data_IF_562246358209
#
_entry.id   IF_562246358209
#
_cell.length_a   1.000
_cell.length_b   1.000
_cell.length_c   1.000
_cell.angle_alpha   90.00
_cell.angle_beta   90.00
_cell.angle_gamma   90.00
#
_symmetry.space_group_name_H-M   'P 1'
#
loop_
_entity.id
_entity.type
_entity.pdbx_description
1 polymer ?
#
# COMPACT_ATOMS: atom_id res chain seq x y z
N UNK A 1 46.40 -13.89 -14.02
CA UNK A 1 46.83 -13.63 -13.06
C UNK A 1 46.35 -12.14 -12.28
N UNK A 2 45.64 -11.02 -13.29
CA UNK A 2 44.98 -9.80 -12.47
C UNK A 2 43.44 -10.04 -12.79
N UNK A 3 42.69 -10.75 -12.93
CA UNK A 3 41.17 -11.44 -13.30
C UNK A 3 41.10 -11.89 -11.41
N UNK A 4 41.90 -12.55 -10.87
CA UNK A 4 41.81 -13.45 -9.92
C UNK A 4 41.93 -12.31 -8.46
N UNK A 5 42.97 -11.25 -8.77
CA UNK A 5 43.06 -9.86 -7.67
C UNK A 5 42.23 -9.25 -7.69
N UNK A 6 41.28 -8.61 -8.87
CA UNK A 6 40.03 -7.67 -8.85
C UNK A 6 39.27 -8.59 -8.04
N UNK A 7 39.03 -9.82 -8.42
CA UNK A 7 37.57 -11.04 -7.55
C UNK A 7 37.87 -10.84 -6.30
N UNK A 8 38.81 -10.69 -5.26
CA UNK A 8 39.45 -10.48 -4.35
C UNK A 8 39.16 -9.19 -3.42
N UNK A 9 39.30 -8.08 -4.08
CA UNK A 9 39.22 -6.85 -3.52
C UNK A 9 37.80 -6.46 -3.65
N UNK A 10 36.67 -7.20 -4.49
CA UNK A 10 35.77 -6.74 -4.45
C UNK A 10 34.73 -7.73 -3.85
N UNK A 11 35.35 -8.31 -2.80
CA UNK A 11 34.56 -10.00 -2.39
C UNK A 11 34.40 -9.34 -1.10
N UNK A 12 33.98 -8.03 -0.66
CA UNK A 12 33.49 -7.89 0.43
C UNK A 12 32.36 -8.02 1.14
N UNK A 13 32.41 -8.91 1.95
CA UNK A 13 31.27 -9.56 2.66
C UNK A 13 29.49 -8.57 2.91
N UNK A 14 28.85 -8.20 1.90
CA UNK A 14 27.79 -7.98 1.64
C UNK A 14 26.90 -7.61 3.08
N UNK A 15 26.26 -6.67 3.51
CA UNK A 15 25.17 -6.99 4.30
C UNK A 15 23.75 -7.45 4.04
N UNK A 16 23.64 -8.59 4.47
CA UNK A 16 22.16 -9.34 3.90
C UNK A 16 21.23 -8.96 5.05
N UNK A 17 20.20 -8.32 4.62
CA UNK A 17 18.81 -7.96 5.04
C UNK A 17 17.50 -8.05 4.75
N UNK A 18 16.56 -8.67 6.01
CA UNK A 18 15.01 -9.48 5.10
C UNK A 18 14.06 -8.13 5.72
N UNK A 19 13.89 -6.94 4.59
CA UNK A 19 12.62 -6.41 4.33
C UNK A 19 10.96 -7.05 4.28
N UNK A 20 10.00 -6.42 5.43
CA UNK A 20 8.70 -7.08 4.85
C UNK A 20 8.05 -5.42 4.37
N UNK A 21 7.43 -6.11 2.98
CA UNK A 21 6.34 -4.03 2.99
C UNK A 21 5.00 -5.12 2.27
N UNK A 22 4.29 -4.01 3.67
CA UNK A 22 2.94 -4.21 3.41
C UNK A 22 2.50 -3.36 2.02
N UNK A 23 1.58 -3.73 1.25
CA UNK A 23 0.54 -3.25 0.34
C UNK A 23 -0.11 -2.49 0.99
N UNK A 24 -0.99 -2.65 1.75
CA UNK A 24 -2.03 -1.78 2.74
C UNK A 24 -1.19 -0.35 3.08
N UNK A 25 -0.14 -0.61 3.40
CA UNK A 25 0.71 0.12 4.29
C UNK A 25 1.29 1.27 3.05
N UNK A 26 1.48 0.99 1.77
CA UNK A 26 2.42 1.53 0.75
C UNK A 26 1.22 2.24 0.00
N UNK A 27 0.34 1.70 -0.59
CA UNK A 27 -0.79 2.27 -1.00
C UNK A 27 -1.92 1.50 -1.41
N UNK A 28 -2.99 2.01 0.08
CA UNK A 28 -4.22 0.98 0.00
C UNK A 28 -5.03 1.00 -1.04
N UNK A 29 -5.23 1.80 -2.21
CA UNK A 29 -5.99 1.94 -3.13
C UNK A 29 -5.64 0.74 -4.07
N UNK A 30 -4.32 0.34 -4.07
CA UNK A 30 -3.98 -0.51 -5.12
C UNK A 30 -4.67 -2.16 -4.22
N UNK A 31 -4.58 -2.42 -3.24
CA UNK A 31 -5.27 -3.71 -2.42
C UNK A 31 -6.86 -3.29 -2.85
N UNK A 32 -7.30 -2.27 -2.69
CA UNK A 32 -8.98 -2.00 -3.51
C UNK A 32 -9.14 -2.70 -4.76
N UNK A 33 -8.10 -2.15 -5.60
CA UNK A 33 -8.18 -2.60 -6.52
C UNK A 33 -7.92 -4.35 -7.12
N UNK A 34 -6.96 -4.74 -6.49
CA UNK A 34 -6.57 -6.09 -6.60
C UNK A 34 -7.71 -6.78 -6.33
N UNK A 35 -8.43 -6.42 -5.39
CA UNK A 35 -9.72 -6.91 -4.44
C UNK A 35 -11.31 -6.83 -5.54
N UNK A 36 -11.12 -6.01 -6.24
CA UNK A 36 -12.10 -5.47 -7.32
C UNK A 36 -11.75 -6.14 -8.58
N UNK A 37 -10.57 -5.80 -9.28
CA UNK A 37 -10.47 -6.27 -10.65
C UNK A 37 -9.65 -7.85 -10.49
N UNK A 38 -9.08 -7.97 -9.62
CA UNK A 38 -7.91 -9.22 -9.74
C UNK A 38 -6.79 -8.66 -9.91
N UNK A 39 -6.33 -7.61 -9.97
CA UNK A 39 -4.86 -7.20 -11.05
C UNK A 39 -4.27 -5.73 -10.16
N UNK A 40 -3.36 -5.53 -9.87
CA UNK A 40 -2.88 -4.47 -9.66
C UNK A 40 -1.23 -4.30 -9.66
N UNK A 41 -0.44 -3.08 -10.19
CA UNK A 41 0.33 -2.55 -10.08
C UNK A 41 0.84 -1.42 -8.96
N UNK A 42 2.09 -1.61 -8.82
CA UNK A 42 2.75 -1.48 -7.32
C UNK A 42 4.06 -0.59 -7.54
N UNK A 43 4.57 0.01 -6.88
CA UNK A 43 6.03 0.40 -6.44
C UNK A 43 6.70 0.62 -5.88
N UNK A 44 7.56 0.22 -5.35
CA UNK A 44 8.54 -0.05 -4.39
C UNK A 44 9.41 1.41 -4.52
N UNK A 45 9.58 2.35 -3.52
CA UNK A 45 10.36 3.29 -3.40
C UNK A 45 11.91 3.06 -2.79
N UNK A 46 12.47 3.94 -3.19
CA UNK A 46 13.64 3.89 -2.34
C UNK A 46 13.67 3.77 -0.65
N UNK A 47 12.74 4.86 -0.61
CA UNK A 47 12.95 6.24 0.71
C UNK A 47 12.33 4.75 2.39
N UNK A 48 11.43 3.61 1.71
CA UNK A 48 11.42 2.60 3.12
C UNK A 48 12.32 1.91 2.99
N UNK A 49 13.48 1.77 1.98
CA UNK A 49 14.57 1.56 2.49
C UNK A 49 15.32 2.11 3.53
N UNK A 50 15.48 3.43 2.66
CA UNK A 50 16.36 4.43 3.86
C UNK A 50 15.95 4.41 5.14
N UNK A 51 14.53 4.70 5.61
CA UNK A 51 13.65 4.53 6.38
C UNK A 51 14.33 3.44 7.51
N UNK A 52 14.58 2.29 7.30
CA UNK A 52 15.32 1.34 8.06
C UNK A 52 16.77 1.51 8.34
N UNK A 53 17.85 1.87 7.42
CA UNK A 53 19.20 2.07 6.97
C UNK A 53 19.19 3.22 6.40
N UNK A 54 19.38 4.67 6.76
CA UNK A 54 20.02 5.06 6.35
C UNK A 54 21.47 5.51 5.96
N UNK A 55 21.81 5.05 5.10
CA UNK A 55 23.14 5.18 4.82
C UNK A 55 23.53 3.47 3.75
N UNK A 56 22.94 3.07 3.35
CA UNK A 56 23.02 1.91 2.86
C UNK A 56 22.82 2.19 1.22
N UNK A 57 23.75 1.77 0.57
CA UNK A 57 23.83 1.98 -0.88
C UNK A 57 23.97 0.20 -1.58
N UNK A 58 24.07 0.14 -3.21
CA UNK A 58 23.64 -0.63 -3.71
C UNK A 58 22.56 -1.84 -3.23
N UNK A 59 21.56 -1.86 -3.05
CA UNK A 59 20.59 -2.79 -2.95
C UNK A 59 20.18 -3.52 -3.97
N UNK A 60 20.71 -4.79 -3.61
CA UNK A 60 20.19 -5.72 -4.55
C UNK A 60 19.59 -7.27 -4.15
N UNK A 61 18.13 -7.29 -4.99
CA UNK A 61 17.20 -8.35 -4.51
C UNK A 61 18.53 -9.72 -4.81
N UNK A 62 18.27 -10.52 -3.51
CA UNK A 62 18.32 -12.31 -3.26
C UNK A 62 17.43 -12.98 -3.41
N UNK A 63 16.18 -12.55 -3.08
CA UNK A 63 15.05 -13.72 -3.31
C UNK A 63 13.66 -12.58 -2.38
N UNK A 64 12.66 -12.97 -2.90
CA UNK A 64 11.21 -12.69 -3.36
C UNK A 64 10.22 -13.67 -2.34
N UNK A 65 9.81 -13.41 -1.15
CA UNK A 65 8.63 -14.21 -1.39
C UNK A 65 7.31 -13.48 -1.29
N UNK A 66 6.04 -13.81 -1.33
CA UNK A 66 4.45 -13.51 -1.14
C UNK A 66 3.55 -14.32 -0.49
N UNK A 67 3.15 -13.31 0.40
CA UNK A 67 2.20 -13.82 1.98
C UNK A 67 0.63 -13.01 1.63
N UNK A 68 0.05 -13.52 1.30
CA UNK A 68 -1.51 -13.43 1.02
C UNK A 68 -2.31 -13.77 2.11
N UNK A 69 -2.39 -13.34 3.46
CA UNK A 69 -3.71 -13.68 4.49
C UNK A 69 -4.59 -13.67 3.73
N UNK A 70 -5.32 -14.41 3.72
CA UNK A 70 -6.92 -14.38 2.98
C UNK A 70 -7.62 -15.44 3.92
N UNK A 71 -8.74 -15.20 3.47
CA UNK A 71 -9.92 -16.70 4.10
C UNK A 71 -9.96 -17.91 3.16
N UNK A 72 -9.83 -18.49 3.40
CA UNK A 72 -10.20 -19.83 1.95
C UNK A 72 -10.68 -21.09 2.20
N UNK A 73 -11.20 -21.71 1.37
CA UNK A 73 -11.69 -22.91 2.11
C UNK A 73 -10.44 -24.04 2.07
N UNK A 74 -11.02 -25.13 2.88
CA UNK A 74 -10.10 -26.18 3.32
C UNK A 74 -9.70 -26.92 1.80
N UNK A 75 -8.67 -27.19 1.46
CA UNK A 75 -7.64 -27.37 0.01
C UNK A 75 -7.85 -26.36 -1.04
N UNK A 76 -8.14 -24.87 -0.87
CA UNK A 76 -8.18 -24.27 -1.92
C UNK A 76 -6.88 -23.52 -1.88
N UNK A 77 -5.98 -23.37 -3.03
CA UNK A 77 -5.52 -23.14 -3.43
C UNK A 77 -5.29 -21.47 -3.42
N UNK A 78 -4.01 -20.79 -3.06
CA UNK A 78 -3.85 -19.16 -3.37
C UNK A 78 -3.26 -18.84 -4.80
N UNK A 79 -3.66 -18.74 -5.30
CA UNK A 79 -3.08 -19.07 -6.82
C UNK A 79 -2.71 -17.76 -7.28
N UNK A 80 -1.89 -16.72 -7.50
CA UNK A 80 -1.08 -15.61 -7.91
C UNK A 80 0.28 -15.33 -8.74
N UNK A 81 0.20 -14.41 -9.77
CA UNK A 81 1.26 -14.62 -10.33
C UNK A 81 1.71 -13.58 -10.06
N UNK A 82 3.32 -12.85 -9.33
CA UNK A 82 4.14 -11.46 -9.13
C UNK A 82 5.21 -11.67 -10.24
N UNK A 83 4.72 -10.60 -11.06
CA UNK A 83 5.96 -10.33 -11.90
C UNK A 83 6.77 -8.93 -11.36
N UNK A 84 8.18 -9.17 -12.02
CA UNK A 84 8.99 -7.67 -12.29
C UNK A 84 8.95 -7.11 -13.36
N UNK A 85 8.21 -5.52 -12.87
CA UNK A 85 8.68 -5.20 -14.38
C UNK A 85 9.60 -4.48 -14.46
N UNK A 86 9.78 -3.80 -13.77
CA UNK A 86 11.01 -2.95 -13.50
C UNK A 86 11.94 -2.88 -12.66
N UNK A 87 13.09 -2.71 -12.03
CA UNK A 87 14.06 -2.58 -11.32
C UNK A 87 14.88 -1.76 -11.00
N UNK A 88 15.59 -0.92 -10.02
CA UNK A 88 16.56 0.00 -9.94
C UNK A 88 17.30 0.01 -8.87
N UNK A 89 18.11 0.16 -8.80
CA UNK A 89 19.33 0.64 -7.84
C UNK A 89 20.26 1.80 -7.61
N UNK A 90 20.84 2.24 -6.49
CA UNK A 90 22.05 3.07 -6.55
C UNK A 90 23.21 2.46 -6.36
N UNK A 91 24.08 3.25 -7.46
CA UNK A 91 25.62 2.29 -7.76
C UNK A 91 27.01 2.98 -6.87
N UNK A 92 26.42 3.98 -6.27
CA UNK A 92 27.49 4.68 -5.73
C UNK A 92 26.69 5.09 -4.36
N UNK A 93 27.50 5.71 -3.76
CA UNK A 93 27.07 6.39 -2.42
C UNK A 93 26.94 7.89 -2.38
N UNK A 94 25.81 8.18 -3.56
CA UNK A 94 25.81 9.73 -3.67
C UNK A 94 24.33 9.79 -4.01
N UNK A 95 23.71 11.26 -3.34
CA UNK A 95 22.22 11.25 -4.09
C UNK A 95 22.24 12.28 -5.05
N UNK A 96 23.28 12.59 -5.38
CA UNK A 96 23.20 13.08 -6.72
C UNK A 96 23.27 12.66 -7.92
N UNK A 97 23.60 11.76 -8.10
CA UNK A 97 23.24 10.44 -9.15
C UNK A 97 21.95 10.00 -9.13
N UNK A 98 21.78 9.57 -10.44
CA UNK A 98 20.43 9.21 -11.03
C UNK A 98 20.55 7.48 -10.75
N UNK A 99 19.42 6.94 -10.18
CA UNK A 99 19.45 5.60 -10.32
C UNK A 99 19.39 4.83 -11.35
N UNK A 100 20.63 3.98 -11.36
CA UNK A 100 20.77 2.87 -12.59
C UNK A 100 20.01 1.86 -12.75
N UNK A 101 19.18 1.53 -13.86
CA UNK A 101 18.31 0.50 -14.17
C UNK A 101 19.02 -0.87 -14.62
N UNK A 102 18.46 -1.45 -13.99
CA UNK A 102 19.12 -3.07 -13.08
C UNK A 102 18.02 -4.03 -13.91
N UNK A 103 17.65 -4.05 -15.62
CA UNK A 103 16.79 -5.01 -16.12
C UNK A 103 16.81 -5.81 -16.69
N UNK A 104 17.21 -7.30 -15.76
CA UNK A 104 17.84 -8.19 -16.74
C UNK A 104 16.53 -9.35 -17.33
N UNK A 105 15.78 -8.66 -17.91
CA UNK A 105 14.00 -9.81 -18.73
C UNK A 105 13.30 -9.58 -17.45
N UNK A 106 11.66 -10.01 -17.75
CA UNK A 106 10.94 -10.11 -17.27
C UNK A 106 10.94 -11.49 -16.28
N UNK A 107 11.03 -11.45 -14.83
CA UNK A 107 11.07 -12.33 -14.36
C UNK A 107 9.76 -12.44 -13.31
N UNK A 108 9.15 -14.00 -13.46
CA UNK A 108 7.73 -14.12 -12.43
C UNK A 108 7.81 -15.25 -11.58
N UNK A 109 7.21 -15.42 -10.73
CA UNK A 109 6.76 -16.37 -9.93
C UNK A 109 5.43 -16.42 -9.43
N UNK A 110 5.03 -18.04 -8.96
CA UNK A 110 3.27 -18.02 -9.38
C UNK A 110 3.25 -18.59 -7.82
N UNK A 111 2.62 -18.60 -7.13
CA UNK A 111 2.06 -18.94 -5.60
C UNK A 111 0.78 -20.25 -5.63
N UNK A 112 1.21 -20.67 -4.68
CA UNK A 112 0.41 -22.07 -4.75
C UNK A 112 -0.32 -21.79 -3.40
N UNK A 113 0.12 -21.83 -2.20
CA UNK A 113 -0.05 -21.52 -1.39
C UNK A 113 -0.44 -20.02 -0.49
N UNK A 114 0.45 -18.89 -1.25
CA UNK A 114 0.80 -17.31 -0.82
C UNK A 114 1.06 -17.30 0.88
N UNK A 115 1.92 -18.18 1.21
CA UNK A 115 2.42 -18.11 2.90
C UNK A 115 3.89 -18.13 2.70
N UNK A 116 4.50 -16.80 2.22
CA UNK A 116 6.15 -16.71 2.64
C UNK A 116 6.51 -17.70 0.81
N UNK A 117 5.28 -17.64 -0.08
CA UNK A 117 5.65 -18.88 -1.02
C UNK A 117 6.53 -17.85 -2.35
N UNK A 118 7.97 -18.59 -2.91
CA UNK A 118 8.64 -17.72 -3.60
C UNK A 118 8.74 -18.65 -5.21
N UNK A 119 7.17 -19.06 -5.01
CA UNK A 119 7.49 -19.67 -6.22
C UNK A 119 8.21 -21.19 -6.53
N UNK A 120 9.04 -21.77 -5.73
CA UNK A 120 9.96 -22.79 -5.71
C UNK A 120 9.19 -24.00 -4.65
N UNK A 121 9.24 -25.29 -5.30
CA UNK A 121 9.34 -26.05 -4.06
C UNK A 121 9.94 -26.49 -2.96
N UNK A 122 11.32 -26.10 -3.51
CA UNK A 122 12.68 -26.22 -2.12
C UNK A 122 13.55 -25.12 -2.62
N UNK A 123 13.76 -23.79 -1.97
CA UNK A 123 14.00 -22.85 -1.79
C UNK A 123 15.75 -22.95 -1.34
N UNK A 124 16.68 -23.23 -2.06
CA UNK A 124 18.30 -23.29 -2.20
C UNK A 124 18.73 -22.11 -2.19
N UNK A 125 19.94 -21.45 -1.63
CA UNK A 125 20.67 -20.53 -1.77
C UNK A 125 21.99 -21.16 -2.44
N UNK A 126 22.10 -22.69 -2.40
CA UNK A 126 23.19 -23.34 -3.14
C UNK A 126 22.95 -23.87 -4.51
N UNK A 127 21.83 -24.41 -5.09
CA UNK A 127 21.63 -23.85 -6.23
C UNK A 127 22.68 -23.70 -7.34
N UNK A 128 22.98 -23.73 -8.31
CA UNK A 128 23.97 -23.19 -9.40
C UNK A 128 23.12 -22.26 -10.60
N UNK A 129 22.06 -22.17 -10.21
CA UNK A 129 20.92 -21.60 -10.56
C UNK A 129 20.51 -20.25 -10.01
N UNK A 130 20.34 -18.99 -10.68
CA UNK A 130 19.65 -17.71 -9.98
C UNK A 130 18.21 -17.99 -9.49
N UNK A 131 18.32 -17.96 -7.90
CA UNK A 131 16.57 -17.47 -7.98
C UNK A 131 15.74 -16.83 -8.45
N UNK A 132 14.25 -17.09 -8.44
CA UNK A 132 13.61 -15.45 -8.74
C UNK A 132 14.17 -14.63 -8.35
N UNK A 133 13.97 -13.48 -9.60
CA UNK A 133 14.61 -11.87 -9.28
C UNK A 133 15.62 -11.73 -8.59
N UNK A 134 16.64 -12.77 -8.51
CA UNK A 134 18.00 -12.81 -8.15
C UNK A 134 18.91 -11.48 -9.14
N UNK A 135 19.48 -10.65 -7.96
CA UNK A 135 20.43 -9.77 -8.57
C UNK A 135 19.39 -8.40 -8.96
N UNK A 136 18.71 -8.52 -8.93
CA UNK A 136 17.81 -7.27 -9.09
C UNK A 136 17.51 -6.21 -8.32
N UNK A 137 17.57 -4.68 -8.86
CA UNK A 137 17.19 -3.39 -7.67
C UNK A 137 16.22 -3.32 -6.99
N UNK A 138 16.59 -3.16 -5.92
CA UNK A 138 15.30 -3.24 -4.47
C UNK A 138 14.29 -1.98 -4.98
N UNK A 139 14.78 -1.15 -5.57
CA UNK A 139 13.76 -0.29 -6.15
C UNK A 139 13.38 -0.76 -7.41
N UNK A 140 11.99 -0.87 -7.08
CA UNK A 140 11.04 -2.13 -7.92
C UNK A 140 9.47 -1.75 -8.20
N UNK A 141 9.14 -2.12 -9.73
CA UNK A 141 7.52 -2.16 -9.73
C UNK A 141 7.21 -3.45 -10.09
N UNK A 142 6.27 -3.71 -9.75
CA UNK A 142 6.01 -4.83 -9.30
C UNK A 142 4.56 -4.86 -10.10
N UNK A 143 3.97 -6.31 -10.89
CA UNK A 143 2.52 -6.53 -11.28
C UNK A 143 2.05 -7.76 -10.49
N UNK A 144 0.84 -7.58 -9.79
CA UNK A 144 0.49 -8.74 -9.13
C UNK A 144 -0.82 -9.23 -9.84
N UNK A 145 -1.40 -10.01 -10.17
CA UNK A 145 -1.75 -10.75 -11.33
C UNK A 145 -2.89 -12.18 -10.28
N UNK A 146 -4.18 -12.31 -10.43
CA UNK A 146 -5.28 -13.28 -9.35
C UNK A 146 -6.08 -13.64 -11.25
N UNK A 147 -6.21 -14.82 -10.67
CA UNK A 147 -7.50 -15.79 -11.27
C UNK A 147 -9.08 -14.85 -11.96
N UNK A 148 -9.27 -14.30 -12.54
CA UNK A 148 -10.55 -13.85 -12.57
C UNK A 148 -11.39 -14.51 -13.37
N UNK A 149 -11.24 -15.04 -14.34
CA UNK A 149 -12.19 -15.69 -14.55
C UNK A 149 -12.89 -17.15 -14.12
N UNK A 150 -12.56 -17.31 -12.73
CA UNK A 150 -12.86 -18.45 -11.79
C UNK A 150 -12.42 -17.80 -10.20
N UNK A 151 -13.01 -17.11 -9.61
CA UNK A 151 -12.28 -16.49 -8.22
C UNK A 151 -12.58 -17.74 -7.61
N UNK A 152 -11.14 -18.52 -6.93
CA UNK A 152 -11.29 -19.91 -6.17
C UNK A 152 -12.01 -19.58 -4.71
N UNK A 153 -11.24 -18.42 -4.27
CA UNK A 153 -11.79 -17.34 -2.70
C UNK A 153 -12.17 -16.66 -2.64
N UNK A 154 -13.06 -15.91 -2.06
CA UNK A 154 -13.58 -14.23 -1.66
C UNK A 154 -12.05 -13.70 -2.20
N UNK A 155 -12.21 -12.55 -3.17
CA UNK A 155 -10.97 -11.93 -2.58
C UNK A 155 -10.63 -10.57 -1.87
N UNK A 156 -12.46 -10.43 -1.33
CA UNK A 156 -12.52 -9.64 0.04
C UNK A 156 -12.17 -9.80 1.26
N UNK A 157 -12.04 -11.21 1.36
CA UNK A 157 -11.10 -11.56 2.63
C UNK A 157 -9.39 -11.44 2.41
N UNK A 158 -9.03 -10.91 1.36
CA UNK A 158 -7.37 -11.01 1.16
C UNK A 158 -7.35 -9.83 2.59
N UNK A 159 -6.60 -9.35 3.77
CA UNK A 159 -6.51 -8.76 4.29
C UNK A 159 -5.06 -7.72 4.28
N UNK A 160 -4.10 -8.04 3.78
CA UNK A 160 -3.30 -7.46 2.61
C UNK A 160 -2.62 -8.30 1.95
N UNK A 161 -1.52 -7.39 1.05
CA UNK A 161 -0.39 -8.06 -0.03
C UNK A 161 1.03 -8.41 0.94
N UNK A 162 1.51 -9.17 1.23
CA UNK A 162 2.76 -8.66 1.86
C UNK A 162 3.95 -9.31 1.03
N UNK A 163 4.81 -8.55 1.08
CA UNK A 163 6.22 -9.56 -0.27
C UNK A 163 7.47 -9.08 1.04
N UNK A 164 8.11 -10.20 1.27
CA UNK A 164 9.09 -10.42 1.91
C UNK A 164 10.46 -10.31 0.78
N UNK A 165 10.76 -9.29 0.95
CA UNK A 165 12.11 -9.29 -0.08
C UNK A 165 13.55 -9.46 0.66
N UNK A 166 14.40 -10.52 0.62
CA UNK A 166 15.74 -10.69 1.21
C UNK A 166 16.41 -9.54 0.29
N UNK A 167 17.62 -8.68 0.74
CA UNK A 167 18.34 -7.87 -0.27
C UNK A 167 20.12 -7.78 0.24
N UNK A 168 20.85 -7.52 -0.60
CA UNK A 168 22.25 -7.33 -0.40
C UNK A 168 22.42 -5.77 -0.18
N UNK A 169 23.25 -5.25 0.61
CA UNK A 169 23.63 -3.74 0.88
C UNK A 169 24.81 -3.57 0.80
N UNK A 170 25.67 -2.42 0.75
CA UNK A 170 26.73 -2.02 1.01
C UNK A 170 26.55 -0.74 2.19
N UNK A 171 27.27 -0.48 2.64
CA UNK A 171 27.57 0.39 3.86
C UNK A 171 28.26 1.55 3.03
N UNK A 172 27.59 2.61 3.28
CA UNK A 172 28.18 4.17 2.56
C UNK A 172 29.05 4.82 3.70
N UNK A 173 29.53 5.86 3.67
CA UNK A 173 30.33 6.89 4.27
C UNK A 173 29.21 7.22 5.27
N UNK A 174 29.55 8.16 6.51
CA UNK A 174 29.06 9.09 7.47
C UNK A 174 28.09 10.26 7.18
N UNK A 175 28.82 10.54 5.98
CA UNK A 175 28.72 11.73 4.79
C UNK A 175 26.97 11.36 4.09
N UNK A 176 27.35 10.08 3.08
CA UNK A 176 25.80 9.44 2.56
C UNK A 176 24.84 9.60 3.71
N UNK A 177 25.09 9.16 5.11
CA UNK A 177 24.17 9.20 5.78
C UNK A 177 23.68 10.14 6.41
N UNK A 178 24.37 11.11 6.79
CA UNK A 178 23.89 12.86 6.99
C UNK A 178 22.92 12.91 5.96
N UNK A 179 23.63 13.05 4.58
CA UNK A 179 22.39 13.46 3.46
C UNK A 179 21.47 12.65 3.70
N UNK A 180 21.59 11.24 3.27
CA UNK A 180 20.34 10.61 3.72
C UNK A 180 19.28 11.21 4.42
N UNK A 181 19.62 11.16 6.14
CA UNK A 181 18.72 11.63 6.94
C UNK A 181 18.23 13.07 6.64
N UNK A 182 19.30 13.97 6.39
CA UNK A 182 18.62 15.47 6.79
C UNK A 182 17.27 15.27 5.24
N UNK A 183 17.56 14.21 4.36
CA UNK A 183 16.35 14.41 3.04
C UNK A 183 15.81 13.96 3.30
N UNK A 184 15.71 12.90 4.43
CA UNK A 184 14.58 11.41 4.32
C UNK A 184 12.73 12.32 4.54
N UNK A 185 12.63 13.31 5.34
CA UNK A 185 11.26 14.04 4.89
C UNK A 185 11.09 14.82 3.83
N UNK A 186 12.07 15.22 2.92
CA UNK A 186 12.16 15.82 1.74
C UNK A 186 11.74 14.96 0.85
N UNK A 187 12.03 13.46 0.82
CA UNK A 187 12.02 12.31 -0.18
C UNK A 187 11.17 11.97 0.39
N UNK A 188 10.39 11.59 1.34
CA UNK A 188 9.35 11.25 1.86
C UNK A 188 8.13 12.18 0.94
N UNK A 189 7.96 13.59 1.40
CA UNK A 189 7.55 14.23 0.38
C UNK A 189 7.72 14.57 -1.34
N UNK A 190 8.38 14.39 -1.39
CA UNK A 190 8.82 14.53 -3.60
C UNK A 190 8.11 12.82 -3.39
N UNK A 191 8.41 11.55 -3.19
CA UNK A 191 8.06 10.39 -2.85
C UNK A 191 6.27 10.58 -2.92
N UNK A 192 5.65 11.49 -2.15
CA UNK A 192 4.85 11.26 -2.40
C UNK A 192 3.96 12.60 -3.43
N UNK A 193 4.93 13.20 -3.81
CA UNK A 193 4.98 14.50 -5.63
C UNK A 193 5.47 13.72 -6.46
N UNK A 194 6.04 12.89 -6.26
CA UNK A 194 6.38 12.17 -7.64
C UNK A 194 5.37 10.69 -8.19
N UNK A 195 4.21 10.69 -7.43
CA UNK A 195 3.11 9.51 -7.62
C UNK A 195 2.06 10.58 -8.83
N UNK A 196 2.69 11.31 -9.35
CA UNK A 196 1.40 12.74 -10.18
C UNK A 196 1.16 13.59 -8.83
N UNK A 197 0.57 14.91 -9.10
CA UNK A 197 0.86 16.03 -8.54
C UNK A 197 0.65 15.96 -7.40
N UNK A 198 1.23 16.21 -6.43
CA UNK A 198 1.58 15.84 -5.08
C UNK A 198 0.96 15.16 -4.26
N UNK A 199 0.94 13.88 -4.57
CA UNK A 199 -0.33 12.43 -4.67
C UNK A 199 -0.02 12.24 -2.63
N UNK A 200 -0.74 12.90 -1.96
CA UNK A 200 -0.90 12.33 -0.43
C UNK A 200 -0.14 11.40 0.24
N UNK A 201 0.06 11.21 1.37
CA UNK A 201 0.40 9.43 1.88
C UNK A 201 -1.41 9.27 2.16
N UNK A 202 -1.69 7.92 1.86
CA UNK A 202 -3.00 7.94 1.50
C UNK A 202 -2.86 6.53 2.92
N UNK A 203 -3.83 6.55 3.71
CA UNK A 203 -4.84 5.85 4.53
C UNK A 203 -6.17 5.35 4.36
N UNK A 204 -6.47 4.12 3.86
CA UNK A 204 -7.62 3.82 3.74
C UNK A 204 -8.09 3.24 5.08
N UNK A 205 -9.46 3.23 5.37
CA UNK A 205 -9.94 2.30 6.61
C UNK A 205 -11.22 1.80 6.13
N UNK A 206 -11.51 0.35 6.42
CA UNK A 206 -12.44 -0.25 6.12
C UNK A 206 -13.32 -0.28 7.49
N UNK A 207 -14.58 0.69 6.92
CA UNK A 207 -15.09 0.18 8.56
C UNK A 207 -15.92 -0.92 8.91
N UNK A 208 -16.13 -1.99 7.92
CA UNK A 208 -16.47 -3.63 8.61
C UNK A 208 -15.31 -3.79 9.58
N UNK A 209 -13.99 -3.98 8.60
CA UNK A 209 -12.99 -4.38 9.28
C UNK A 209 -12.29 -3.90 10.57
N UNK A 210 -11.68 -2.54 10.26
CA UNK A 210 -11.25 -1.87 11.56
C UNK A 210 -12.30 -1.28 12.33
N UNK A 211 -13.86 -0.84 11.91
CA UNK A 211 -14.77 -0.20 12.88
C UNK A 211 -16.09 -0.77 12.98
N UNK A 212 -16.17 -2.15 13.49
CA UNK A 212 -17.09 -2.79 13.55
C UNK A 212 -18.56 -2.48 13.88
N UNK A 213 -18.82 -1.75 15.02
CA UNK A 213 -19.66 -0.88 16.06
C UNK A 213 -20.11 -0.27 15.39
N UNK A 214 -19.44 0.74 14.89
CA UNK A 214 -19.72 2.26 13.80
C UNK A 214 -20.02 1.30 12.52
N UNK A 215 -19.54 0.86 11.48
CA UNK A 215 -20.33 0.14 10.66
C UNK A 215 -21.79 -0.16 10.79
N UNK A 216 -22.18 -1.10 11.94
CA UNK A 216 -23.13 -1.54 12.08
C UNK A 216 -24.17 -0.78 12.17
N UNK A 217 -23.59 0.22 13.08
CA UNK A 217 -24.98 1.51 13.59
C UNK A 217 -25.17 2.45 12.37
N UNK A 218 -23.96 2.32 11.43
CA UNK A 218 -24.49 3.44 9.96
C UNK A 218 -25.34 2.55 8.88
N UNK A 219 -25.45 0.99 9.17
CA UNK A 219 -26.38 0.77 8.62
C UNK A 219 -27.78 0.84 9.88
N UNK A 220 -28.20 0.71 10.50
CA UNK A 220 -29.11 0.75 11.30
C UNK A 220 -29.22 1.94 12.01
N UNK A 221 -30.16 3.13 11.10
CA UNK A 221 -30.75 4.73 11.66
C UNK A 221 -31.81 4.11 12.76
N UNK A 222 -31.43 5.41 13.49
CA UNK A 222 -32.00 5.61 14.34
C UNK A 222 -33.77 6.51 14.29
N UNK A 223 -34.89 5.44 14.15
CA UNK A 223 -36.05 6.06 13.58
C UNK A 223 -36.22 6.23 12.38
N UNK A 224 -36.92 7.62 11.77
CA UNK A 224 -36.99 7.72 10.81
C UNK A 224 -35.53 9.01 10.19
N UNK A 225 -34.55 8.52 11.09
CA UNK A 225 -33.68 9.98 10.15
C UNK A 225 -33.00 8.98 9.73
N UNK A 226 -31.79 10.12 9.07
CA UNK A 226 -30.50 9.45 8.36
C UNK A 226 -29.48 8.71 8.75
N UNK A 227 -28.81 7.83 8.03
CA UNK A 227 -27.77 6.95 8.46
C UNK A 227 -26.57 7.19 8.99
N UNK A 228 -26.40 7.44 10.61
CA UNK A 228 -25.03 8.17 10.64
C UNK A 228 -24.40 7.29 11.70
N UNK A 229 -22.96 7.69 11.36
CA UNK A 229 -21.99 7.15 11.92
C UNK A 229 -21.23 7.86 12.52
N UNK A 230 -19.92 7.76 13.75
CA UNK A 230 -18.83 8.80 14.33
C UNK A 230 -17.96 7.84 14.27
N UNK A 231 -16.47 8.61 13.38
CA UNK A 231 -15.19 7.47 13.28
C UNK A 231 -14.68 8.00 14.25
N UNK A 232 -14.02 7.69 15.33
CA UNK A 232 -12.83 8.16 16.01
C UNK A 232 -11.32 7.50 15.93
N UNK A 233 -10.89 9.07 14.74
CA UNK A 233 -9.25 8.68 14.39
C UNK A 233 -8.20 8.77 15.04
N UNK A 234 -7.70 7.88 15.58
CA UNK A 234 -6.37 8.09 16.83
C UNK A 234 -4.87 8.25 16.08
N UNK A 235 -3.93 8.81 16.79
CA UNK A 235 -2.79 7.89 16.21
C UNK A 235 -2.35 7.17 16.22
N UNK A 236 -3.12 6.16 16.59
CA UNK A 236 -2.70 4.67 16.52
C UNK A 236 -3.02 3.78 15.32
N UNK A 237 -3.80 4.69 14.68
CA UNK A 237 -4.39 4.22 13.74
C UNK A 237 -3.25 4.11 12.67
N UNK A 238 -2.24 5.06 12.64
CA UNK A 238 -1.17 5.43 11.67
C UNK A 238 0.10 4.90 11.64
N UNK A 239 0.79 4.64 10.70
CA UNK A 239 1.95 3.53 10.84
C UNK A 239 2.77 4.60 11.99
N UNK A 240 3.88 3.38 12.88
CA UNK A 240 4.31 4.25 13.92
C UNK A 240 4.83 4.71 13.26
N UNK A 241 6.23 5.06 12.38
CA UNK A 241 7.01 6.09 11.83
C UNK A 241 6.80 7.36 11.81
N UNK A 242 5.16 7.92 11.77
CA UNK A 242 4.45 8.67 11.61
C UNK A 242 3.77 9.12 12.91
N UNK A 243 3.87 8.74 14.22
CA UNK A 243 3.18 8.89 15.24
C UNK A 243 3.89 9.81 16.03
N UNK A 244 4.88 10.23 15.89
CA UNK A 244 5.15 11.42 16.95
C UNK A 244 5.57 12.84 15.68
N UNK A 245 5.20 12.80 14.53
CA UNK A 245 4.69 13.69 13.59
C UNK A 245 3.30 14.48 13.86
N UNK A 246 3.52 15.65 13.41
CA UNK A 246 2.12 16.10 13.20
C UNK A 246 1.82 16.12 11.58
N UNK A 247 0.39 15.72 11.96
CA UNK A 247 -0.36 15.32 9.94
C UNK A 247 -1.01 16.18 9.99
N UNK A 248 -0.85 16.33 8.42
CA UNK A 248 -2.34 17.59 7.74
C UNK A 248 -2.25 16.92 7.01
N UNK A 249 -3.87 17.17 6.41
CA UNK A 249 -4.91 16.60 5.48
C UNK A 249 -4.04 17.60 3.73
N UNK A 250 -4.10 16.34 3.36
CA UNK A 250 -3.40 17.20 1.88
C UNK A 250 -4.65 17.09 0.72
N UNK A 251 -5.30 17.53 0.39
CA UNK A 251 -6.27 16.89 -0.79
C UNK A 251 -8.07 16.05 -0.24
N UNK A 252 -8.08 16.43 0.71
CA UNK A 252 -9.25 16.20 1.85
C UNK A 252 -9.14 14.75 1.96
N UNK A 253 -10.41 13.99 1.90
CA UNK A 253 -10.80 13.12 2.15
C UNK A 253 -11.89 12.07 1.08
N UNK A 254 -11.68 11.18 1.26
CA UNK A 254 -12.77 10.25 0.14
C UNK A 254 -13.22 9.32 0.94
N UNK A 255 -14.36 9.05 0.63
CA UNK A 255 -15.78 7.95 1.30
C UNK A 255 -15.76 7.24 -0.62
N UNK A 256 -15.32 5.62 -0.02
CA UNK A 256 -16.26 5.02 -1.23
C UNK A 256 -16.72 3.77 -0.70
N UNK A 257 -17.81 3.57 -1.35
CA UNK A 257 -19.16 2.47 -0.99
C UNK A 257 -18.97 1.46 -1.71
N UNK A 258 -18.76 0.24 -1.04
CA UNK A 258 -19.18 -1.00 -1.71
C UNK A 258 -20.03 -1.78 -1.80
N UNK A 259 -20.99 -2.09 -2.66
CA UNK A 259 -22.29 -2.53 -2.96
C UNK A 259 -22.25 -4.20 -3.55
N UNK A 260 -22.75 -4.94 -3.36
CA UNK A 260 -22.83 -6.20 -3.95
C UNK A 260 -23.47 -6.48 -5.24
N UNK A 261 -24.12 -5.87 -5.47
CA UNK A 261 -24.79 -5.48 -6.90
C UNK A 261 -24.56 -4.30 -7.75
N UNK A 262 -23.82 -3.67 -6.89
CA UNK A 262 -23.24 -2.62 -8.04
C UNK A 262 -24.24 -1.31 -8.25
N UNK A 263 -26.03 -1.50 -7.67
CA UNK A 263 -26.76 -0.42 -7.18
C UNK A 263 -26.33 0.76 -7.43
N UNK A 264 -26.65 1.48 -8.16
CA UNK A 264 -25.72 3.05 -8.44
C UNK A 264 -26.76 4.11 -7.44
N UNK A 265 -25.81 4.96 -6.81
CA UNK A 265 -26.19 5.84 -6.11
C UNK A 265 -25.87 6.65 -7.23
N UNK A 266 -27.76 7.49 -7.52
CA UNK A 266 -27.06 8.43 -8.32
C UNK A 266 -27.73 9.70 -7.44
N UNK A 267 -26.93 11.02 -7.48
CA UNK A 267 -27.24 12.08 -6.87
C UNK A 267 -27.42 12.03 -5.54
N UNK A 268 -27.42 10.68 -4.29
CA UNK A 268 -27.29 11.12 -2.61
C UNK A 268 -26.09 12.53 -2.92
N UNK A 269 -26.50 12.90 -1.48
CA UNK A 269 -25.75 14.06 -1.17
C UNK A 269 -25.25 13.33 0.68
N UNK A 270 -24.40 12.97 0.68
CA UNK A 270 -23.41 12.79 1.82
C UNK A 270 -22.75 13.74 2.41
N UNK A 271 -22.90 13.86 3.85
CA UNK A 271 -22.74 14.88 4.74
C UNK A 271 -21.69 14.71 5.52
N UNK A 272 -21.07 15.67 6.12
CA UNK A 272 -19.56 15.47 7.05
C UNK A 272 -19.40 16.13 7.73
N UNK A 273 -19.22 15.43 8.90
CA UNK A 273 -19.44 16.95 10.35
C UNK A 273 -18.54 16.16 10.89
N UNK A 274 -18.58 16.39 12.70
CA UNK A 274 -17.57 15.93 13.64
C UNK A 274 -18.18 15.90 14.93
N UNK A 275 -19.35 15.53 14.83
CA UNK A 275 -19.91 15.30 16.12
C UNK A 275 -21.56 15.00 15.49
N UNK A 276 -22.40 13.75 16.65
CA UNK A 276 -23.34 13.57 16.11
C UNK A 276 -24.47 13.67 17.36
N UNK A 277 -25.66 13.92 17.30
CA UNK A 277 -26.50 13.98 16.08
C UNK A 277 -25.81 15.01 15.21
N UNK A 278 -26.19 15.03 13.93
CA UNK A 278 -25.50 16.11 13.11
C UNK A 278 -26.01 17.27 12.88
N UNK A 279 -26.26 18.15 13.43
CA UNK A 279 -26.77 19.23 13.64
C UNK A 279 -26.48 20.52 12.42
N UNK A 280 -25.26 20.70 12.07
CA UNK A 280 -24.54 20.96 11.11
C UNK A 280 -23.93 20.09 10.38
N UNK A 281 -23.79 19.98 8.51
CA UNK A 281 -22.89 19.57 8.31
C UNK A 281 -21.49 20.38 8.05
N UNK A 282 -20.30 19.78 7.64
CA UNK A 282 -19.14 20.86 7.69
C UNK A 282 -19.19 21.03 6.12
N UNK A 283 -19.37 19.80 5.43
CA UNK A 283 -19.12 19.86 3.85
C UNK A 283 -20.41 18.70 3.77
N UNK A 284 -20.68 18.74 2.54
CA UNK A 284 -21.49 18.25 1.48
C UNK A 284 -20.74 17.75 0.31
N UNK A 285 -20.62 16.24 -0.49
CA UNK A 285 -20.61 15.96 -1.37
C UNK A 285 -22.01 15.02 -1.83
N UNK A 286 -21.96 15.15 -3.39
CA UNK A 286 -22.87 14.43 -4.21
C UNK A 286 -22.01 12.96 -4.77
N UNK A 287 -22.89 11.76 -4.60
CA UNK A 287 -22.01 10.08 -4.43
C UNK A 287 -22.05 10.38 -6.06
N UNK A 288 -20.66 10.00 -6.57
CA UNK A 288 -20.98 9.93 -8.08
C UNK A 288 -19.65 8.71 -8.16
N UNK A 289 -19.76 8.04 -9.10
CA UNK A 289 -18.80 7.26 -9.82
C UNK A 289 -17.72 7.32 -9.99
N UNK A 290 -16.47 6.83 -9.55
CA UNK A 290 -15.18 6.92 -9.79
C UNK A 290 -14.57 6.24 -10.98
N UNK A 291 -14.13 6.20 -11.92
CA UNK A 291 -13.74 5.61 -13.11
C UNK A 291 -12.60 4.83 -12.83
N UNK A 292 -11.72 5.42 -12.09
CA UNK A 292 -10.65 4.88 -11.78
C UNK A 292 -11.02 3.89 -10.55
N UNK A 293 -11.96 3.29 -10.08
CA UNK A 293 -11.89 2.60 -9.19
C UNK A 293 -13.29 1.36 -9.48
N UNK A 294 -13.21 1.25 -10.71
CA UNK A 294 -14.11 0.50 -11.11
C UNK A 294 -15.94 0.37 -11.14
N UNK A 295 -15.65 2.30 -11.54
CA UNK A 295 -17.18 3.01 -10.97
C UNK A 295 -17.61 2.31 -10.22
N UNK A 296 -17.10 2.67 -8.52
CA UNK A 296 -17.82 2.40 -7.05
C UNK A 296 -18.28 3.82 -7.18
N UNK A 297 -19.25 3.84 -6.41
CA UNK A 297 -19.60 4.84 -5.73
C UNK A 297 -18.63 6.03 -4.98
N UNK A 298 -18.62 7.21 -5.06
CA UNK A 298 -17.61 8.03 -4.36
C UNK A 298 -18.18 9.26 -3.98
N UNK A 299 -17.61 9.61 -1.94
CA UNK A 299 -18.07 10.92 -2.17
C UNK A 299 -16.42 11.88 -1.86
N UNK A 300 -16.59 12.93 -1.88
CA UNK A 300 -14.95 13.28 -2.12
C UNK A 300 -14.96 14.93 -1.40
N UNK A 301 -14.49 14.81 -0.13
CA UNK A 301 -14.56 15.79 0.97
C UNK A 301 -13.36 17.01 0.50
N UNK A 302 -13.99 17.99 0.41
CA UNK A 302 -12.41 18.65 0.72
C UNK A 302 -12.11 19.27 1.57
N UNK A 303 -11.18 18.83 2.52
CA UNK A 303 -11.37 19.13 4.17
C UNK A 303 -9.93 19.31 4.05
N UNK A 304 -9.88 20.13 5.33
CA UNK A 304 -8.08 20.72 5.80
C UNK A 304 -8.04 20.52 7.40
N UNK A 305 -6.93 20.59 7.77
CA UNK A 305 -6.20 20.22 8.90
C UNK A 305 -5.94 19.35 9.51
N UNK A 306 -6.30 18.34 10.76
CA UNK A 306 -5.65 17.12 10.92
C UNK A 306 -6.28 16.01 10.89
N UNK A 307 -5.85 14.49 10.14
CA UNK A 307 -6.82 13.51 9.92
C UNK A 307 -7.55 12.94 11.13
N UNK A 308 -6.57 13.36 11.91
CA UNK A 308 -6.79 13.06 13.59
C UNK A 308 -7.80 13.12 14.64
N UNK A 309 -9.00 13.39 14.63
CA UNK A 309 -10.34 13.97 14.81
C UNK A 309 -11.14 12.82 15.05
N UNK A 310 -12.23 13.03 14.97
CA UNK A 310 -13.64 12.42 14.78
C UNK A 310 -14.01 13.05 13.56
N UNK A 311 -14.63 11.75 12.98
CA UNK A 311 -15.39 12.36 11.62
C UNK A 311 -17.06 11.92 11.76
N UNK A 312 -17.89 12.63 11.79
CA UNK A 312 -18.98 12.30 11.52
C UNK A 312 -19.61 12.56 10.21
N UNK A 313 -20.50 11.29 10.03
CA UNK A 313 -21.05 11.03 8.39
C UNK A 313 -22.54 10.99 8.39
N UNK A 314 -23.06 10.86 7.61
CA UNK A 314 -24.29 11.55 7.51
C UNK A 314 -25.21 11.66 5.76
N UNK A 315 -25.68 10.49 5.60
CA UNK A 315 -26.20 10.33 4.45
C UNK A 315 -27.87 9.47 5.02
N UNK A 316 -28.84 10.88 3.82
CA UNK A 316 -30.15 9.82 3.95
C UNK A 316 -30.62 9.09 4.05
N UNK A 317 -30.29 7.80 3.04
CA UNK A 317 -30.68 6.61 2.96
C UNK A 317 -29.70 6.34 2.39
N UNK A 318 -29.61 5.02 2.98
CA UNK A 318 -28.61 3.65 2.58
C UNK A 318 -29.00 2.29 2.28
N UNK A 319 -28.89 1.93 0.60
CA UNK A 319 -28.85 0.58 0.25
C UNK A 319 -28.74 -0.24 1.45
N UNK A 320 -29.58 -1.28 1.34
CA UNK A 320 -29.55 -2.83 2.07
C UNK A 320 -28.49 -3.16 1.62
N UNK A 321 -27.78 -3.33 0.45
CA UNK A 321 -26.91 -4.45 -0.21
C UNK A 321 -25.15 -3.96 0.39
N UNK A 322 -24.69 -2.82 1.29
CA UNK A 322 -23.48 -2.51 1.44
C UNK A 322 -22.94 -3.76 2.40
N UNK A 323 -21.72 -3.94 1.18
CA UNK A 323 -20.71 -5.07 1.56
C UNK A 323 -19.47 -4.02 2.54
N UNK A 324 -19.11 -2.84 1.96
CA UNK A 324 -18.56 -2.11 3.42
C UNK A 324 -18.25 -0.52 2.24
N UNK A 325 -17.17 0.07 3.25
CA UNK A 325 -17.43 1.58 3.88
C UNK A 325 -16.10 1.64 3.65
N UNK A 326 -15.20 2.15 2.89
CA UNK A 326 -13.78 2.56 2.46
C UNK A 326 -13.30 4.07 3.15
N UNK A 327 -13.32 4.12 3.91
CA UNK A 327 -12.71 5.83 4.84
C UNK A 327 -11.19 5.88 4.06
N UNK A 328 -10.81 6.83 3.43
CA UNK A 328 -9.47 7.31 2.58
C UNK A 328 -8.98 8.44 2.88
N UNK A 329 -8.03 8.44 4.04
CA UNK A 329 -7.49 10.04 4.15
C UNK A 329 -6.20 10.48 3.44
N UNK A 330 -5.79 11.79 3.11
CA UNK A 330 -4.63 11.88 2.03
C UNK A 330 -4.26 12.58 3.49
N UNK A 331 -2.84 12.47 3.52
CA UNK A 331 -1.89 13.18 4.87
C UNK A 331 -0.76 13.32 4.32
N UNK A 332 -0.25 15.05 4.57
CA UNK A 332 1.30 15.02 4.74
C UNK A 332 2.16 14.98 5.96
N UNK A 333 3.10 14.58 6.31
CA UNK A 333 3.77 14.94 7.18
C UNK A 333 3.98 16.36 7.83
N UNK A 334 4.02 17.47 8.47
CA UNK A 334 4.26 18.60 9.01
C UNK A 334 5.97 18.61 9.27
#
# INVERSE_FOLDING_TARGET
>A
MVGVQVCMEHNKRRLEITKNISLVMLNPMDLIQLRETGECIFSIPEIIFDMDFPGHYQRRIKSVSLSIPCVTGPYTSVSATLRLENSQWRREASLERDLDISFDGASSIATSNAQSDSGLFEFNFRDERYLPFEGAGAISQWKLELPTAVRPFDYNSISDVILHIQYTAKEGDSTFKDNVTGNITTAINSWIDGMGDAAPLTRAFSLRQEFPAEFNRFLQPVGAGNNETLLDIKRKHFPHFIQHKDLTLKDGALLIFKTREGEFFAETTMQLGSALPMESPIISDVIADDSSINNLPVARFSVTGSPIRKWAFSIPELPEDIEDVFFVVYYQIG
#
